data_IF_544746978016
#
_entry.id   IF_544746978016
#
_cell.length_a   1.000
_cell.length_b   1.000
_cell.length_c   1.000
_cell.angle_alpha   90.00
_cell.angle_beta   90.00
_cell.angle_gamma   90.00
#
_symmetry.space_group_name_H-M   'P 1'
#
loop_
_entity.id
_entity.type
_entity.pdbx_description
1 polymer ?
#
# COMPACT_ATOMS: atom_id res chain seq x y z
N UNK A 1 16.02 -24.65 65.20
CA UNK A 1 14.90 -24.74 65.47
C UNK A 1 14.33 -25.21 64.12
N UNK A 2 14.29 -26.09 63.80
CA UNK A 2 13.88 -26.71 62.16
C UNK A 2 12.92 -26.59 61.71
N UNK A 3 11.75 -26.54 62.90
CA UNK A 3 10.45 -26.49 62.07
C UNK A 3 9.94 -24.53 61.63
N UNK A 4 11.01 -23.76 62.22
CA UNK A 4 11.19 -22.55 61.79
C UNK A 4 11.55 -22.29 60.16
N UNK A 5 12.49 -22.56 60.38
CA UNK A 5 13.02 -22.98 58.81
C UNK A 5 12.50 -23.31 57.81
N UNK A 6 11.60 -24.50 58.05
CA UNK A 6 11.16 -25.04 57.06
C UNK A 6 9.40 -24.22 56.74
N UNK A 7 9.25 -23.59 57.83
CA UNK A 7 7.87 -22.68 57.80
C UNK A 7 8.29 -21.33 56.99
N UNK A 8 9.57 -20.96 57.45
CA UNK A 8 10.14 -19.54 56.76
C UNK A 8 10.23 -20.41 54.85
N UNK A 9 10.56 -21.39 54.76
CA UNK A 9 10.83 -22.20 53.14
C UNK A 9 9.68 -22.06 52.57
N UNK A 10 8.73 -22.69 52.69
CA UNK A 10 7.03 -22.83 52.58
C UNK A 10 6.45 -20.96 52.16
N UNK A 11 6.96 -20.53 53.48
CA UNK A 11 6.37 -19.18 52.80
C UNK A 11 7.20 -18.08 51.78
N UNK A 12 8.68 -18.44 51.45
CA UNK A 12 9.59 -18.14 50.65
C UNK A 12 8.70 -18.76 49.27
N UNK A 13 8.61 -20.30 49.27
CA UNK A 13 8.27 -20.66 48.16
C UNK A 13 6.90 -20.38 47.47
N UNK A 14 5.89 -20.39 48.45
CA UNK A 14 4.49 -19.56 48.24
C UNK A 14 4.37 -18.28 48.02
N UNK A 15 5.62 -17.38 48.42
CA UNK A 15 5.39 -15.98 47.28
C UNK A 15 6.12 -15.80 46.27
N UNK A 16 7.19 -17.10 45.77
CA UNK A 16 7.97 -17.32 44.54
C UNK A 16 6.92 -17.45 43.75
N UNK A 17 6.10 -18.08 44.32
CA UNK A 17 4.69 -18.49 42.76
C UNK A 17 3.83 -17.70 43.04
N UNK A 18 3.60 -16.92 43.82
CA UNK A 18 2.53 -15.65 43.57
C UNK A 18 3.17 -14.28 42.84
N UNK A 19 4.61 -14.07 42.81
CA UNK A 19 5.19 -12.87 42.22
C UNK A 19 5.35 -13.68 40.83
N UNK A 20 5.49 -14.86 40.24
CA UNK A 20 5.37 -15.14 39.09
C UNK A 20 3.71 -15.24 38.51
N UNK A 21 3.18 -15.68 39.52
CA UNK A 21 1.41 -15.58 38.93
C UNK A 21 1.09 -13.58 38.38
N UNK A 22 1.66 -13.42 39.28
CA UNK A 22 1.98 -11.64 39.30
C UNK A 22 2.50 -11.05 37.67
N UNK A 23 3.50 -11.50 37.41
CA UNK A 23 4.54 -11.20 36.75
C UNK A 23 3.78 -12.09 35.18
N UNK A 24 3.21 -13.19 35.34
CA UNK A 24 2.64 -13.82 33.91
C UNK A 24 1.22 -12.98 33.78
N UNK A 25 0.33 -12.14 34.62
CA UNK A 25 -0.87 -11.23 34.70
C UNK A 25 -0.57 -10.14 34.00
N UNK A 26 0.71 -9.44 34.64
CA UNK A 26 0.66 -8.07 33.72
C UNK A 26 1.27 -8.55 32.57
N UNK A 27 2.24 -8.96 32.51
CA UNK A 27 2.49 -9.75 30.93
C UNK A 27 1.21 -10.25 30.00
N UNK A 28 0.07 -10.52 30.74
CA UNK A 28 -0.79 -10.83 29.66
C UNK A 28 -1.71 -9.63 29.83
N UNK A 29 -2.19 -8.62 30.37
CA UNK A 29 -2.24 -7.19 30.30
C UNK A 29 -1.59 -6.33 29.43
N UNK A 30 -0.60 -6.74 29.14
CA UNK A 30 0.10 -5.56 28.45
C UNK A 30 0.28 -6.41 26.80
N UNK A 31 -1.22 -6.30 26.00
CA UNK A 31 -1.39 -7.04 24.93
C UNK A 31 -0.45 -5.14 24.01
N UNK A 32 0.01 -5.91 23.51
CA UNK A 32 0.55 -4.77 22.32
C UNK A 32 -0.82 -4.38 21.83
N UNK A 33 -0.49 -2.72 22.10
CA UNK A 33 -2.25 -2.00 21.43
C UNK A 33 -1.60 -1.97 20.10
N UNK A 34 -2.65 -2.79 19.68
CA UNK A 34 -3.05 -2.92 17.70
C UNK A 34 -2.05 -1.90 17.15
N UNK A 35 -1.27 -2.18 16.46
CA UNK A 35 -0.61 -1.07 15.93
C UNK A 35 -1.59 -0.78 14.46
N UNK A 36 -2.11 0.90 14.89
CA UNK A 36 -2.91 1.07 14.02
C UNK A 36 -1.98 1.87 12.60
N UNK A 37 -2.16 0.86 11.62
CA UNK A 37 -0.94 1.14 10.51
C UNK A 37 -1.86 2.32 9.46
N UNK A 38 -1.04 3.15 9.73
CA UNK A 38 -1.18 4.37 9.20
C UNK A 38 -1.01 4.54 7.39
N UNK A 39 -2.09 4.57 6.83
CA UNK A 39 -2.09 4.72 5.52
C UNK A 39 -1.05 5.19 4.61
N UNK A 40 -0.48 6.84 5.58
CA UNK A 40 1.19 7.17 4.99
C UNK A 40 2.21 6.38 4.92
N UNK A 41 2.04 5.75 5.95
CA UNK A 41 3.21 4.57 6.28
C UNK A 41 3.46 3.33 5.09
N UNK A 42 2.11 3.26 5.12
CA UNK A 42 1.98 2.09 3.67
C UNK A 42 2.66 2.61 2.69
N UNK A 43 2.54 3.88 1.74
CA UNK A 43 2.44 4.46 0.87
C UNK A 43 3.72 4.79 1.45
N UNK A 44 4.40 5.26 2.15
CA UNK A 44 6.19 5.54 2.05
C UNK A 44 6.65 4.16 1.93
N UNK A 45 6.36 3.32 2.23
CA UNK A 45 7.33 1.99 2.95
C UNK A 45 6.92 1.15 0.94
N UNK A 46 5.76 1.14 0.44
CA UNK A 46 5.91 1.05 -0.91
C UNK A 46 6.30 1.17 -2.02
N UNK A 47 6.48 2.88 -1.93
CA UNK A 47 7.14 3.99 -2.78
C UNK A 47 9.24 3.37 -2.44
N UNK A 48 9.24 2.97 -1.44
CA UNK A 48 11.15 2.42 -1.44
C UNK A 48 11.49 1.85 -2.65
N UNK A 49 9.90 0.71 -2.83
CA UNK A 49 10.73 -0.40 -3.88
C UNK A 49 11.15 -0.26 -5.15
N UNK A 50 10.99 1.55 -5.56
CA UNK A 50 11.32 2.21 -6.95
C UNK A 50 10.65 1.47 -8.13
N UNK A 51 11.32 1.09 -8.83
CA UNK A 51 11.02 0.38 -10.20
C UNK A 51 10.44 -1.09 -10.35
N UNK A 52 10.21 -1.68 -8.68
CA UNK A 52 10.55 -3.41 -8.36
C UNK A 52 8.89 -3.60 -8.14
N UNK A 53 8.20 -3.70 -9.51
CA UNK A 53 6.42 -4.24 -8.94
C UNK A 53 6.05 -5.36 -8.57
N UNK A 54 7.02 -6.26 -8.83
CA UNK A 54 6.90 -7.68 -8.11
C UNK A 54 6.50 -7.55 -7.13
N UNK A 55 7.77 -6.88 -6.28
CA UNK A 55 8.49 -6.67 -5.15
C UNK A 55 7.63 -6.08 -3.78
N UNK A 56 6.46 -4.95 -4.45
CA UNK A 56 5.85 -4.43 -4.13
C UNK A 56 4.68 -4.82 -4.06
N UNK A 57 4.06 -5.84 -4.55
CA UNK A 57 2.65 -6.27 -4.99
C UNK A 57 2.63 -7.65 -4.22
N UNK A 58 4.09 -8.09 -4.21
CA UNK A 58 4.10 -9.45 -3.02
C UNK A 58 4.48 -9.05 -1.46
N UNK A 59 4.64 -7.77 -1.29
CA UNK A 59 4.95 -6.95 0.27
C UNK A 59 3.53 -6.90 0.55
N UNK A 60 2.90 -6.17 -0.51
CA UNK A 60 1.29 -6.25 -0.36
C UNK A 60 0.56 -7.13 -0.07
N UNK A 61 0.87 -8.41 -0.78
CA UNK A 61 -0.06 -9.48 -0.64
C UNK A 61 0.17 -10.18 0.60
N UNK A 62 1.38 -10.11 1.06
CA UNK A 62 2.15 -11.13 2.15
C UNK A 62 1.70 -10.69 3.36
N UNK A 63 2.57 -9.30 3.30
CA UNK A 63 2.79 -8.52 4.72
C UNK A 63 1.79 -7.78 5.06
N UNK A 64 1.19 -6.65 4.43
CA UNK A 64 1.07 -5.53 4.72
C UNK A 64 -0.38 -5.15 4.39
N UNK A 65 -0.75 -5.92 2.86
CA UNK A 65 -2.30 -5.54 2.20
C UNK A 65 -3.07 -5.90 3.17
N UNK A 66 -3.20 -7.04 4.43
CA UNK A 66 -4.02 -7.30 5.64
C UNK A 66 -4.44 -5.98 6.64
N UNK A 67 -3.79 -5.26 6.54
CA UNK A 67 -3.73 -4.31 7.58
C UNK A 67 -4.64 -3.02 6.81
N UNK A 68 -3.73 -2.82 5.42
CA UNK A 68 -4.60 -1.97 4.08
C UNK A 68 -5.92 -2.86 3.55
N UNK A 69 -6.32 -3.40 4.31
CA UNK A 69 -7.61 -4.61 3.77
C UNK A 69 -8.90 -2.85 3.68
N UNK A 70 -10.25 -2.96 3.06
CA UNK A 70 -10.75 -1.92 2.87
C UNK A 70 -11.71 -2.73 3.96
N UNK A 71 -11.75 -4.15 4.48
CA UNK A 71 -11.98 -4.41 6.23
C UNK A 71 -11.99 -3.65 7.32
N UNK A 72 -10.78 -3.33 6.84
CA UNK A 72 -9.51 -2.70 8.21
C UNK A 72 -9.83 -1.17 7.95
N UNK A 73 -9.75 -1.05 7.42
CA UNK A 73 -9.20 0.97 6.68
C UNK A 73 -9.34 0.96 5.04
N UNK A 74 -10.51 1.38 4.68
CA UNK A 74 -10.23 2.15 3.28
C UNK A 74 -9.38 3.42 3.08
N UNK A 75 -9.11 4.61 3.98
CA UNK A 75 -8.05 5.40 3.78
C UNK A 75 -6.55 4.41 3.63
N UNK A 76 -6.20 3.67 4.26
CA UNK A 76 -5.11 2.53 4.42
C UNK A 76 -4.86 1.65 2.83
N UNK A 77 -6.04 1.31 2.39
CA UNK A 77 -6.06 0.65 1.22
C UNK A 77 -6.12 1.38 0.26
N UNK A 78 -7.07 3.11 -0.31
CA UNK A 78 -6.34 3.78 -0.88
C UNK A 78 -4.62 3.78 -0.69
N UNK A 79 -4.64 4.68 0.12
CA UNK A 79 -2.75 4.96 0.45
C UNK A 79 -1.49 3.99 0.16
N UNK A 80 -2.25 2.51 0.50
CA UNK A 80 -1.82 1.50 -0.16
C UNK A 80 -1.63 1.37 -1.58
N UNK A 81 -2.62 1.43 -2.68
CA UNK A 81 -2.85 1.38 -3.62
C UNK A 81 -2.27 2.42 -4.24
N UNK A 82 -2.31 3.66 -3.84
CA UNK A 82 -1.35 5.09 -4.28
C UNK A 82 0.24 4.50 -4.35
N UNK A 83 0.58 4.00 -3.60
CA UNK A 83 2.07 3.41 -3.24
C UNK A 83 2.34 2.30 -4.36
N UNK A 84 1.90 1.51 -4.62
CA UNK A 84 1.84 0.32 -6.05
C UNK A 84 1.52 1.10 -6.96
N UNK A 85 0.72 2.33 -7.42
CA UNK A 85 0.41 2.88 -8.57
C UNK A 85 2.00 3.84 -9.51
N UNK A 86 2.76 4.60 -7.42
CA UNK A 86 3.66 5.11 -7.72
C UNK A 86 5.21 4.28 -8.57
N UNK A 87 4.77 3.31 -8.16
CA UNK A 87 5.60 1.61 -8.17
C UNK A 87 5.73 1.34 -9.97
N UNK A 88 4.24 1.37 -10.15
CA UNK A 88 4.50 0.87 -11.91
C UNK A 88 4.15 2.29 -12.54
N UNK A 89 3.92 3.50 -12.05
CA UNK A 89 4.74 4.64 -12.97
C UNK A 89 6.11 4.88 -13.17
N UNK A 90 6.88 4.47 -12.20
CA UNK A 90 8.47 4.34 -11.88
C UNK A 90 8.88 3.05 -12.57
N UNK A 91 8.73 1.77 -12.96
CA UNK A 91 8.65 0.90 -13.89
C UNK A 91 7.92 0.77 -15.29
N UNK A 92 7.37 2.43 -15.01
CA UNK A 92 6.78 2.19 -16.55
C UNK A 92 5.51 1.17 -17.03
N UNK A 93 5.13 0.75 -16.41
CA UNK A 93 4.14 -0.92 -16.38
C UNK A 93 2.75 -0.31 -16.11
N UNK A 94 1.96 0.75 -17.27
CA UNK A 94 0.94 1.09 -17.10
C UNK A 94 -0.52 -0.40 -17.09
N UNK A 95 -0.16 -1.19 -17.94
CA UNK A 95 -0.93 -2.64 -17.81
C UNK A 95 -0.69 -2.96 -16.08
N UNK A 96 0.14 -2.94 -15.26
CA UNK A 96 -0.33 -3.35 -13.93
C UNK A 96 -0.85 -2.08 -13.26
N UNK A 97 -0.73 -0.77 -13.52
CA UNK A 97 -1.59 0.86 -13.53
C UNK A 97 -3.36 -0.09 -13.53
N UNK A 98 -3.50 -0.36 -14.89
CA UNK A 98 -4.72 -0.65 -14.93
C UNK A 98 -5.41 -1.73 -14.03
N UNK A 99 -4.34 -2.80 -13.97
CA UNK A 99 -4.72 -3.92 -13.36
C UNK A 99 -5.29 -3.66 -11.64
N UNK A 100 -4.37 -2.25 -11.17
CA UNK A 100 -4.59 -2.11 -9.15
C UNK A 100 -6.10 -1.18 -9.82
N UNK A 101 -6.22 -0.31 -10.50
CA UNK A 101 -7.10 0.44 -10.64
C UNK A 101 -8.78 -0.25 -10.57
N UNK A 102 -8.89 -1.70 -11.24
CA UNK A 102 -9.72 -2.92 -11.46
C UNK A 102 -9.42 -3.25 -10.26
N UNK A 103 -8.37 -3.38 -9.17
CA UNK A 103 -8.29 -3.95 -8.12
C UNK A 103 -9.07 -2.85 -6.77
N UNK A 104 -8.69 -1.96 -7.17
CA UNK A 104 -9.62 -1.12 -6.45
C UNK A 104 -10.94 -0.65 -6.64
N UNK A 105 -11.56 -0.99 -8.14
CA UNK A 105 -13.33 -1.03 -7.88
C UNK A 105 -13.65 -2.12 -7.32
N UNK A 106 -13.25 -2.96 -7.44
CA UNK A 106 -13.59 -4.66 -6.92
C UNK A 106 -13.51 -4.25 -5.80
N UNK A 107 -12.80 -3.42 -4.83
CA UNK A 107 -12.40 -3.25 -3.63
C UNK A 107 -13.89 -2.25 -3.33
N UNK A 108 -15.02 -1.58 -4.09
CA UNK A 108 -15.58 -0.72 -3.61
C UNK A 108 -14.99 0.55 -3.43
N UNK A 109 -13.94 1.05 -4.42
CA UNK A 109 -13.85 2.26 -4.36
C UNK A 109 -13.05 2.63 -5.73
N UNK A 110 -13.97 3.87 -5.81
CA UNK A 110 -13.29 4.81 -7.82
C UNK A 110 -12.18 5.10 -7.66
N UNK A 111 -11.43 4.97 -8.57
CA UNK A 111 -9.99 5.65 -8.66
C UNK A 111 -10.30 6.66 -9.56
N UNK A 112 -9.38 7.74 -9.12
CA UNK A 112 -9.96 9.15 -9.61
C UNK A 112 -8.87 9.32 -9.95
N UNK A 113 -8.15 10.75 -10.22
CA UNK A 113 -7.04 11.78 -11.16
C UNK A 113 -6.15 11.66 -9.76
N UNK A 114 -6.21 11.60 -8.47
CA UNK A 114 -5.27 11.65 -7.33
C UNK A 114 -4.36 10.06 -7.50
N UNK A 115 -4.96 9.22 -8.28
CA UNK A 115 -4.36 7.58 -8.57
C UNK A 115 -3.69 7.88 -9.73
N UNK A 116 -4.03 8.38 -10.75
CA UNK A 116 -3.55 9.08 -11.89
C UNK A 116 -1.64 9.36 -12.17
N UNK A 117 -2.86 10.88 -10.81
CA UNK A 117 -1.35 11.61 -10.48
C UNK A 117 -0.14 10.85 -9.60
N UNK A 118 -0.74 9.77 -8.91
CA UNK A 118 0.52 9.18 -8.37
C UNK A 118 1.30 8.10 -9.08
N UNK A 119 0.24 7.46 -10.41
CA UNK A 119 1.08 6.86 -11.04
C UNK A 119 2.22 7.94 -12.47
N UNK A 120 1.71 9.36 -12.28
CA UNK A 120 2.46 9.82 -13.36
C UNK A 120 3.60 10.42 -12.55
N UNK A 121 3.71 10.57 -11.28
CA UNK A 121 4.49 11.40 -10.37
C UNK A 121 5.76 10.28 -10.17
N UNK A 122 5.43 8.58 -9.95
CA UNK A 122 6.29 7.58 -10.45
C UNK A 122 7.20 7.70 -11.76
N UNK A 123 6.43 8.11 -12.75
CA UNK A 123 6.70 8.20 -14.12
C UNK A 123 7.89 8.96 -14.68
N UNK A 124 7.38 10.20 -14.52
CA UNK A 124 8.15 11.62 -14.17
C UNK A 124 9.91 11.27 -13.58
N UNK A 125 9.47 10.61 -12.22
CA UNK A 125 11.04 9.94 -11.44
C UNK A 125 11.34 9.19 -12.28
N UNK A 126 11.47 8.50 -13.10
CA UNK A 126 11.66 7.19 -13.78
C UNK A 126 12.64 8.39 -14.67
N UNK A 127 11.56 8.87 -15.55
CA UNK A 127 12.00 10.10 -17.21
C UNK A 127 13.30 10.88 -16.45
N UNK A 128 13.45 11.10 -15.27
CA UNK A 128 14.73 12.18 -14.83
C UNK A 128 15.90 11.14 -14.24
N UNK A 129 15.83 9.74 -14.38
CA UNK A 129 16.72 9.22 -14.05
C UNK A 129 17.16 8.39 -15.54
N UNK A 130 16.43 8.29 -16.40
CA UNK A 130 16.61 7.85 -16.97
C UNK A 130 17.88 9.02 -18.63
N UNK A 131 16.96 10.20 -18.00
CA UNK A 131 17.76 11.29 -19.12
C UNK A 131 19.15 11.63 -18.67
N UNK A 132 19.48 11.59 -17.39
CA UNK A 132 20.70 11.60 -16.25
C UNK A 132 21.97 10.57 -16.84
N UNK A 133 21.03 9.34 -16.80
CA UNK A 133 22.24 8.27 -17.76
C UNK A 133 22.27 8.66 -19.26
N UNK A 134 23.50 9.36 -19.70
CA UNK A 134 23.86 9.71 -20.80
C UNK A 134 24.17 8.37 -21.95
N UNK A 135 23.80 6.91 -21.33
CA UNK A 135 24.06 5.85 -22.05
C UNK A 135 22.77 5.06 -22.63
N UNK A 136 22.31 5.04 -24.37
CA UNK A 136 21.75 4.15 -24.79
C UNK A 136 19.95 4.48 -25.00
N UNK A 137 19.76 5.33 -25.72
CA UNK A 137 18.49 5.61 -26.41
C UNK A 137 18.43 4.01 -27.36
N UNK A 138 18.99 2.86 -26.69
CA UNK A 138 19.00 1.73 -27.09
C UNK A 138 17.65 1.20 -27.67
N UNK A 139 17.66 1.09 -29.53
CA UNK A 139 16.68 0.57 -29.88
C UNK A 139 15.01 0.56 -29.34
N UNK A 140 14.30 1.71 -29.14
CA UNK A 140 12.80 2.19 -28.83
C UNK A 140 12.73 0.53 -29.53
N UNK A 141 11.67 -0.62 -28.37
CA UNK A 141 11.06 -1.48 -29.03
C UNK A 141 9.12 -0.89 -29.38
N UNK A 142 9.42 -0.35 -30.37
CA UNK A 142 8.08 0.48 -30.75
C UNK A 142 6.63 0.19 -30.72
N UNK A 143 6.88 -1.17 -30.71
CA UNK A 143 5.56 -2.13 -30.42
C UNK A 143 5.52 -1.30 -28.92
N UNK A 144 6.20 -2.29 -28.05
CA UNK A 144 6.22 -2.15 -26.31
C UNK A 144 5.60 -0.51 -25.88
N UNK A 145 5.81 0.27 -26.47
CA UNK A 145 6.21 2.31 -25.98
C UNK A 145 4.73 1.98 -26.87
N UNK A 146 4.22 1.79 -28.17
CA UNK A 146 3.03 2.11 -28.33
C UNK A 146 1.85 1.31 -27.49
N UNK A 147 2.03 0.18 -27.10
CA UNK A 147 1.12 -0.74 -25.95
C UNK A 147 1.09 -0.23 -25.13
N UNK A 148 2.28 0.33 -24.30
CA UNK A 148 2.22 1.43 -22.97
C UNK A 148 1.56 2.34 -22.96
N UNK A 149 1.78 3.29 -24.07
CA UNK A 149 0.35 4.25 -24.76
C UNK A 149 -0.86 3.60 -24.76
N UNK A 150 -1.20 3.04 -25.21
CA UNK A 150 -2.75 2.81 -25.06
C UNK A 150 -2.73 2.38 -23.55
N UNK A 151 -2.60 1.50 -22.93
CA UNK A 151 -2.70 1.13 -21.63
C UNK A 151 -2.58 2.39 -20.58
N UNK A 152 -1.92 3.59 -20.97
CA UNK A 152 -1.83 4.86 -20.36
C UNK A 152 -3.02 6.02 -20.21
N UNK A 153 -3.92 5.52 -22.10
CA UNK A 153 -4.69 6.32 -22.56
C UNK A 153 -5.89 5.41 -22.05
N UNK A 154 -6.09 4.77 -21.85
CA UNK A 154 -6.86 3.49 -20.99
C UNK A 154 -6.81 3.99 -19.47
N UNK A 155 -5.56 3.69 -19.02
CA UNK A 155 -5.59 4.07 -17.20
C UNK A 155 -6.00 5.81 -17.24
N UNK A 156 -5.81 6.70 -17.92
CA UNK A 156 -6.39 8.07 -18.12
C UNK A 156 -8.31 7.78 -17.77
N UNK A 157 -8.68 7.36 -18.96
CA UNK A 157 -9.91 6.85 -18.85
C UNK A 157 -10.68 6.56 -17.57
N UNK A 158 -9.75 5.61 -17.26
CA UNK A 158 -10.77 4.92 -15.89
C UNK A 158 -10.48 5.72 -14.65
N UNK A 159 -9.32 6.62 -14.35
CA UNK A 159 -9.33 7.42 -13.36
C UNK A 159 -10.29 8.84 -14.22
N UNK A 160 -10.32 8.96 -14.75
CA UNK A 160 -11.54 10.14 -15.28
C UNK A 160 -12.66 10.00 -15.16
N UNK A 161 -12.85 8.62 -14.92
CA UNK A 161 -14.50 8.83 -14.99
C UNK A 161 -15.31 9.34 -13.75
N UNK A 162 -16.29 10.20 -14.68
CA UNK A 162 -17.17 10.87 -13.96
C UNK A 162 -17.67 10.39 -12.56
N UNK A 163 -17.22 11.48 -11.51
CA UNK A 163 -17.79 11.63 -9.96
C UNK A 163 -19.01 12.24 -10.63
N UNK A 164 -20.27 11.93 -10.42
CA UNK A 164 -21.11 12.33 -10.49
C UNK A 164 -22.06 13.45 -9.55
N UNK A 165 -21.41 13.49 -8.61
CA UNK A 165 -21.20 14.23 -7.42
C UNK A 165 -20.41 15.63 -7.07
N UNK A 166 -19.26 15.21 -8.44
CA UNK A 166 -18.65 16.34 -8.36
C UNK A 166 -18.81 17.74 -8.43
N UNK A 167 -19.01 18.77 -8.02
CA UNK A 167 -19.76 19.96 -8.66
C UNK A 167 -19.12 20.95 -9.71
N UNK A 168 -17.59 20.31 -9.46
CA UNK A 168 -16.32 21.46 -10.23
C UNK A 168 -16.26 21.02 -11.36
N UNK A 169 -17.15 19.56 -12.22
CA UNK A 169 -17.39 19.59 -13.51
C UNK A 169 -18.49 19.07 -14.06
N UNK A 170 -19.47 19.91 -13.22
CA UNK A 170 -20.68 19.46 -13.75
C UNK A 170 -20.77 20.20 -15.51
N UNK A 171 -19.77 21.13 -15.83
CA UNK A 171 -20.18 21.73 -17.24
C UNK A 171 -19.13 21.12 -17.93
N UNK A 172 -18.35 19.96 -17.89
CA UNK A 172 -16.78 19.72 -18.79
C UNK A 172 -17.82 18.63 -20.01
N UNK A 173 -17.94 18.43 -20.86
CA UNK A 173 -18.55 17.38 -22.24
C UNK A 173 -18.44 16.52 -21.78
N UNK A 174 -19.26 15.60 -21.91
CA UNK A 174 -19.51 13.88 -21.61
C UNK A 174 -18.98 13.24 -23.04
N UNK A 175 -17.88 12.47 -23.19
CA UNK A 175 -17.50 12.15 -23.99
C UNK A 175 -18.01 10.91 -23.90
N UNK A 176 -19.07 10.48 -24.87
CA UNK A 176 -19.01 8.82 -24.90
C UNK A 176 -18.49 8.39 -26.07
N UNK A 177 -17.41 7.47 -25.42
CA UNK A 177 -17.00 6.68 -26.65
C UNK A 177 -18.32 5.59 -27.25
N UNK A 178 -18.43 5.73 -28.50
CA UNK A 178 -19.43 4.63 -28.87
C UNK A 178 -18.65 3.93 -29.76
N UNK A 179 -18.62 2.72 -29.39
CA UNK A 179 -18.15 1.10 -29.58
C UNK A 179 -18.70 0.25 -31.19
#
# INVERSE_FOLDING_TARGET
NLDLALDLFRLFVKEQKRWQQQQRQEARQQKPKPFHVDGRLLNAVLRCYGADIEGAILLWKNEIGKYGSLRNSRDAFVAGMDGILFVAGRAGRADFALRICKTMKKGGVEPTEMELSCYNTGKRKRETLLSNDYFDKGISNTIKDMLNDQYEKLLILECSQFDKDDVRRQNDLKIRIII
#
